data_IF_599063415100
#
_entry.id   IF_599063415100
#
_cell.length_a   1.000
_cell.length_b   1.000
_cell.length_c   1.000
_cell.angle_alpha   90.00
_cell.angle_beta   90.00
_cell.angle_gamma   90.00
#
_symmetry.space_group_name_H-M   'P 1'
#
loop_
_entity.id
_entity.type
_entity.pdbx_description
1 polymer ?
#
# COMPACT_ATOMS: atom_id res chain seq x y z
N UNK A 1 10.00 -56.67 56.36
CA UNK A 1 9.91 -57.65 55.38
C UNK A 1 9.65 -56.47 53.89
N UNK A 2 10.38 -55.90 53.57
CA UNK A 2 11.27 -56.95 52.58
C UNK A 2 10.52 -57.11 51.16
N UNK A 3 11.04 -56.92 50.13
CA UNK A 3 12.31 -56.36 49.47
C UNK A 3 11.81 -55.68 47.92
N UNK A 4 12.70 -55.08 47.10
CA UNK A 4 14.40 -54.91 46.89
C UNK A 4 13.90 -55.52 45.37
N UNK A 5 13.99 -55.48 44.57
CA UNK A 5 15.28 -55.10 43.71
C UNK A 5 14.92 -54.02 42.02
N UNK A 6 16.04 -52.76 42.02
CA UNK A 6 17.22 -53.18 41.21
C UNK A 6 17.25 -54.22 40.10
N UNK A 7 18.13 -54.18 39.32
CA UNK A 7 19.24 -53.29 38.61
C UNK A 7 19.28 -53.56 37.28
N UNK A 8 20.38 -52.66 36.14
CA UNK A 8 21.30 -51.59 36.43
C UNK A 8 21.35 -51.20 34.89
N UNK A 9 22.62 -49.98 35.13
CA UNK A 9 23.38 -49.60 34.12
C UNK A 9 23.47 -50.53 32.63
N UNK A 10 23.56 -49.26 31.41
CA UNK A 10 24.95 -49.47 30.63
C UNK A 10 25.24 -48.19 30.11
N UNK A 11 26.54 -47.56 30.23
CA UNK A 11 27.01 -46.44 29.60
C UNK A 11 27.91 -46.94 28.62
N UNK A 12 28.77 -45.49 27.97
CA UNK A 12 29.96 -45.50 27.06
C UNK A 12 29.67 -46.17 25.45
N UNK A 13 30.43 -45.26 24.18
CA UNK A 13 31.29 -44.42 24.14
C UNK A 13 31.46 -44.08 22.97
N UNK A 14 32.00 -43.18 22.74
CA UNK A 14 33.31 -42.03 21.89
C UNK A 14 33.15 -42.60 20.01
N UNK A 15 32.92 -41.98 19.35
CA UNK A 15 34.17 -41.44 18.36
C UNK A 15 33.79 -40.40 17.33
N UNK A 16 33.84 -39.50 17.09
CA UNK A 16 35.57 -38.95 16.04
C UNK A 16 35.51 -39.00 14.85
N UNK A 17 36.42 -38.18 14.11
CA UNK A 17 36.91 -37.88 12.84
C UNK A 17 36.00 -38.10 11.77
N UNK A 18 36.17 -37.31 10.88
CA UNK A 18 37.27 -35.79 10.71
C UNK A 18 36.66 -35.74 8.99
N UNK A 19 37.34 -34.44 8.41
CA UNK A 19 37.86 -34.17 7.14
C UNK A 19 37.27 -33.66 5.74
N UNK A 20 37.69 -32.42 5.26
CA UNK A 20 38.17 -32.57 3.81
C UNK A 20 37.50 -32.04 2.93
N UNK A 21 38.02 -30.08 2.83
CA UNK A 21 37.96 -29.49 1.83
C UNK A 21 37.45 -29.44 0.25
N UNK A 22 37.47 -28.19 -0.48
CA UNK A 22 37.74 -27.47 -1.68
C UNK A 22 37.19 -28.58 -2.43
N UNK A 23 36.22 -27.47 -3.52
CA UNK A 23 37.19 -27.11 -4.83
C UNK A 23 36.29 -26.36 -5.63
N UNK A 24 37.52 -25.67 -6.63
CA UNK A 24 37.11 -24.13 -7.14
C UNK A 24 35.94 -24.36 -8.62
N UNK A 25 36.07 -23.08 -8.81
CA UNK A 25 35.73 -22.95 -10.27
C UNK A 25 34.74 -22.80 -11.31
N UNK A 26 34.10 -22.10 -11.52
CA UNK A 26 34.30 -21.58 -13.43
C UNK A 26 33.53 -20.33 -13.60
N UNK A 27 34.68 -19.45 -14.02
CA UNK A 27 34.15 -18.33 -15.16
C UNK A 27 32.97 -17.47 -15.47
N UNK A 28 33.64 -15.89 -15.73
CA UNK A 28 33.40 -15.37 -16.59
C UNK A 28 32.34 -15.55 -17.80
N UNK A 29 31.32 -14.68 -18.42
CA UNK A 29 31.89 -13.36 -19.10
C UNK A 29 31.01 -12.37 -19.25
N UNK A 30 31.73 -11.13 -19.84
CA UNK A 30 30.83 -9.99 -20.59
C UNK A 30 29.30 -9.33 -20.66
N UNK A 31 29.03 -7.82 -20.11
CA UNK A 31 28.93 -7.02 -21.00
C UNK A 31 29.24 -5.86 -20.66
N UNK A 32 29.92 -4.59 -21.65
CA UNK A 32 29.65 -3.26 -21.82
C UNK A 32 28.52 -2.91 -22.99
N UNK A 33 28.34 -1.40 -21.97
CA UNK A 33 28.27 -0.22 -22.79
C UNK A 33 26.90 0.55 -22.87
N UNK A 34 27.25 1.47 -22.06
CA UNK A 34 26.35 2.97 -22.20
C UNK A 34 26.95 4.24 -23.27
N UNK A 35 25.74 4.57 -23.71
CA UNK A 35 25.98 6.03 -24.09
C UNK A 35 24.77 6.31 -24.45
N UNK A 36 24.77 7.63 -23.85
CA UNK A 36 24.12 8.84 -24.81
C UNK A 36 23.79 10.06 -24.01
N UNK A 37 24.14 11.19 -23.64
CA UNK A 37 24.42 12.62 -23.54
C UNK A 37 23.32 12.88 -23.96
N UNK A 38 22.32 13.87 -24.16
CA UNK A 38 22.20 14.84 -24.83
C UNK A 38 21.51 16.10 -24.04
N UNK A 39 21.74 16.69 -23.99
CA UNK A 39 21.37 18.05 -23.18
C UNK A 39 20.92 19.41 -24.03
N UNK A 40 19.61 20.14 -24.18
CA UNK A 40 19.37 20.98 -24.43
C UNK A 40 18.76 22.47 -23.99
N UNK A 41 19.78 23.71 -24.82
CA UNK A 41 18.93 24.74 -24.25
C UNK A 41 17.36 25.32 -24.60
N UNK A 42 17.02 26.05 -23.76
CA UNK A 42 16.91 27.51 -23.87
C UNK A 42 16.23 28.44 -23.14
N UNK A 43 16.62 29.34 -22.52
CA UNK A 43 15.86 30.49 -21.68
C UNK A 43 15.32 31.45 -22.44
N UNK A 44 14.05 32.47 -21.88
CA UNK A 44 13.58 33.27 -22.11
C UNK A 44 12.54 33.90 -20.85
N UNK A 45 13.30 35.09 -20.70
CA UNK A 45 12.07 35.79 -19.32
C UNK A 45 11.91 36.91 -19.96
N UNK A 46 10.55 37.40 -19.94
CA UNK A 46 10.44 38.76 -19.87
C UNK A 46 9.72 39.77 -18.86
N UNK A 47 10.19 40.77 -18.67
CA UNK A 47 10.35 41.52 -17.56
C UNK A 47 9.07 42.15 -17.63
N UNK A 48 8.07 42.51 -17.14
CA UNK A 48 7.68 43.97 -16.01
C UNK A 48 7.21 45.34 -16.75
N UNK A 49 6.08 45.40 -16.74
CA UNK A 49 5.99 46.74 -16.43
C UNK A 49 4.30 47.03 -15.37
N UNK A 50 4.86 47.91 -15.09
CA UNK A 50 3.02 48.55 -14.17
C UNK A 50 3.90 48.66 -12.82
N UNK A 51 3.61 50.25 -12.26
CA UNK A 51 3.25 51.06 -10.92
C UNK A 51 2.22 51.46 -11.28
N UNK A 52 1.18 51.51 -9.77
CA UNK A 52 0.17 52.59 -9.74
C UNK A 52 0.46 53.33 -8.63
N UNK A 53 -0.37 54.57 -8.81
CA UNK A 53 -0.45 55.64 -7.84
C UNK A 53 -1.49 56.68 -8.33
N UNK A 54 -2.30 57.17 -7.39
CA UNK A 54 -2.71 57.38 -5.90
C UNK A 54 -3.92 57.40 -6.18
N UNK A 55 -4.73 57.96 -4.46
CA UNK A 55 -5.73 58.70 -3.31
C UNK A 55 -7.21 58.85 -3.97
N UNK A 56 -7.75 58.12 -2.75
CA UNK A 56 -8.66 59.07 -2.28
C UNK A 56 -9.98 58.79 -1.36
N UNK A 57 -10.70 58.01 -1.03
CA UNK A 57 -11.46 58.94 0.31
C UNK A 57 -12.97 58.89 0.79
N UNK A 58 -13.52 57.93 1.74
CA UNK A 58 -14.57 58.40 2.34
C UNK A 58 -16.28 57.74 2.07
N UNK A 59 -17.12 57.61 3.04
CA UNK A 59 -17.27 57.48 4.50
C UNK A 59 -18.19 56.51 4.36
N UNK A 60 -18.89 56.16 6.07
CA UNK A 60 -19.73 55.35 6.21
C UNK A 60 -19.97 54.50 7.03
N UNK A 61 -19.85 54.72 8.79
CA UNK A 61 -20.02 54.05 9.54
C UNK A 61 -21.61 53.52 9.55
N UNK A 62 -21.75 52.14 10.30
CA UNK A 62 -22.64 51.98 11.39
C UNK A 62 -21.84 50.95 12.27
N UNK A 63 -22.05 51.05 13.78
CA UNK A 63 -22.01 50.21 15.23
C UNK A 63 -22.54 49.48 15.65
N UNK A 64 -22.23 48.02 15.91
CA UNK A 64 -22.82 48.21 16.70
C UNK A 64 -21.93 47.01 17.75
N UNK A 65 -21.83 46.94 19.35
CA UNK A 65 -21.08 46.20 20.02
C UNK A 65 -21.44 45.11 20.55
N UNK A 66 -21.06 44.18 20.68
CA UNK A 66 -21.11 43.77 22.05
C UNK A 66 -19.62 42.78 21.86
N UNK A 67 -19.07 43.32 22.76
CA UNK A 67 -17.68 42.79 23.72
C UNK A 67 -17.99 41.60 24.40
N UNK A 68 -16.87 41.24 24.91
CA UNK A 68 -17.15 40.30 26.46
C UNK A 68 -16.84 38.23 25.61
N UNK A 69 -16.31 37.57 25.40
CA UNK A 69 -15.03 37.81 26.11
C UNK A 69 -13.67 37.16 25.60
N UNK A 70 -12.36 37.53 25.75
CA UNK A 70 -10.98 36.31 25.42
C UNK A 70 -10.78 35.88 24.41
N UNK A 71 -10.06 36.52 23.37
CA UNK A 71 -8.49 36.14 23.38
C UNK A 71 -7.98 34.54 23.08
N UNK A 72 -8.62 34.33 21.24
CA UNK A 72 -7.04 34.03 20.77
C UNK A 72 -6.49 34.16 19.46
N UNK A 73 -6.54 35.36 19.10
CA UNK A 73 -6.04 35.89 17.43
C UNK A 73 -4.97 35.12 17.39
N UNK A 74 -5.29 34.29 16.37
CA UNK A 74 -3.49 33.90 15.67
C UNK A 74 -4.20 34.77 14.03
N UNK A 75 -3.90 36.23 14.30
CA UNK A 75 -4.23 36.94 13.14
C UNK A 75 -3.90 36.03 11.58
N UNK A 76 -4.47 37.00 10.68
CA UNK A 76 -4.30 36.43 9.25
C UNK A 76 -2.91 37.10 9.01
N UNK A 77 -1.84 35.82 8.88
CA UNK A 77 -0.66 35.82 8.11
C UNK A 77 -1.07 34.93 6.55
N UNK A 78 -0.84 36.03 5.65
CA UNK A 78 -0.99 36.09 3.94
C UNK A 78 -1.05 34.10 3.83
N UNK A 79 -1.88 33.27 3.63
CA UNK A 79 -1.54 31.93 3.61
C UNK A 79 -1.09 31.70 1.93
N UNK A 80 -1.45 32.52 0.91
CA UNK A 80 -1.20 32.69 -0.39
C UNK A 80 0.63 32.18 -0.83
N UNK A 81 1.21 31.70 0.33
CA UNK A 81 2.19 30.52 -0.15
C UNK A 81 1.68 29.47 -0.27
N UNK A 82 1.68 29.55 -1.63
CA UNK A 82 0.81 28.64 -2.89
C UNK A 82 2.03 27.17 -2.75
N UNK A 83 1.75 26.67 -1.47
CA UNK A 83 2.81 25.04 -0.97
C UNK A 83 1.97 24.08 -2.10
N UNK A 84 1.51 24.16 -3.38
CA UNK A 84 0.82 23.60 -4.29
C UNK A 84 1.74 22.36 -4.54
N UNK A 85 3.02 22.90 -4.24
CA UNK A 85 3.70 21.16 -4.82
C UNK A 85 4.80 21.13 -3.46
N UNK A 86 4.22 20.16 -2.55
CA UNK A 86 4.57 19.53 -1.19
C UNK A 86 6.13 19.07 -1.89
N UNK A 87 6.67 18.14 -3.04
CA UNK A 87 7.32 17.59 -3.57
C UNK A 87 8.60 19.30 -3.47
N UNK A 88 8.51 20.05 -3.82
CA UNK A 88 9.39 21.20 -4.19
C UNK A 88 10.13 21.65 -2.62
N UNK A 89 9.11 21.46 -2.04
CA UNK A 89 10.02 21.64 -0.12
C UNK A 89 9.61 20.51 0.56
N UNK A 90 9.94 19.23 -0.13
CA UNK A 90 10.44 17.66 0.43
C UNK A 90 11.94 17.52 -0.05
N UNK A 91 12.56 16.94 1.15
CA UNK A 91 13.92 16.09 1.26
C UNK A 91 14.18 15.11 0.38
N UNK A 92 12.81 14.36 -0.05
CA UNK A 92 12.38 13.25 -0.86
C UNK A 92 12.63 13.26 -1.97
N UNK A 93 13.25 12.60 -2.79
CA UNK A 93 13.81 11.79 -4.58
C UNK A 93 12.24 12.15 -5.07
N UNK A 94 11.95 12.74 -6.21
CA UNK A 94 10.83 12.58 -6.92
C UNK A 94 10.58 11.40 -7.56
N UNK A 95 9.32 10.93 -7.49
CA UNK A 95 8.77 9.86 -7.79
C UNK A 95 8.91 9.86 -9.26
N UNK A 96 9.26 8.56 -10.34
CA UNK A 96 10.05 8.11 -11.85
C UNK A 96 8.76 7.42 -12.47
N UNK A 97 8.00 6.82 -11.62
CA UNK A 97 7.31 5.91 -11.34
C UNK A 97 7.83 4.68 -11.11
N UNK A 98 8.69 4.16 -11.03
CA UNK A 98 9.51 3.15 -10.39
C UNK A 98 9.13 2.84 -8.61
N UNK A 99 9.02 1.88 -7.82
CA UNK A 99 8.79 1.77 -6.72
C UNK A 99 10.47 1.83 -6.16
N UNK A 100 10.54 3.04 -5.22
CA UNK A 100 11.73 3.54 -4.31
C UNK A 100 11.41 3.24 -3.09
N UNK A 101 12.34 1.93 -2.49
CA UNK A 101 11.81 1.24 -0.73
C UNK A 101 12.32 2.18 -0.07
N UNK A 102 13.36 3.76 -0.42
CA UNK A 102 13.96 4.38 1.08
C UNK A 102 12.66 5.49 0.72
N UNK A 103 11.99 5.45 0.15
CA UNK A 103 10.66 6.79 -0.44
C UNK A 103 10.85 7.92 -0.87
N UNK A 104 9.85 8.30 -1.44
CA UNK A 104 9.76 9.60 -2.78
C UNK A 104 8.59 10.36 -2.32
N UNK A 105 8.82 11.37 -3.22
CA UNK A 105 7.55 12.49 -2.83
C UNK A 105 7.00 12.42 -4.64
N UNK A 106 5.60 12.42 -4.81
CA UNK A 106 4.64 11.80 -5.74
C UNK A 106 3.96 13.20 -5.97
N UNK A 107 3.96 13.93 -7.23
CA UNK A 107 3.28 15.08 -7.71
C UNK A 107 1.73 14.56 -8.64
N UNK A 108 1.39 13.79 -8.53
CA UNK A 108 0.78 12.99 -9.33
C UNK A 108 -0.58 13.25 -8.78
N UNK A 109 -1.67 14.47 -9.13
CA UNK A 109 -3.06 14.50 -8.66
C UNK A 109 -3.75 13.45 -8.32
N UNK A 110 -4.72 13.45 -7.01
CA UNK A 110 -5.90 12.16 -6.70
C UNK A 110 -6.56 11.53 -7.50
N UNK A 111 -7.15 12.46 -9.01
CA UNK A 111 -7.78 12.36 -9.81
C UNK A 111 -9.38 12.54 -9.66
N UNK A 112 -9.96 11.81 -10.31
CA UNK A 112 -11.74 11.55 -10.40
C UNK A 112 -11.92 10.87 -9.00
N UNK A 113 -13.29 11.62 -8.50
CA UNK A 113 -13.81 10.74 -6.96
C UNK A 113 -14.88 10.72 -7.48
N UNK A 114 -15.31 8.98 -7.36
CA UNK A 114 -16.77 8.63 -7.25
C UNK A 114 -18.12 9.50 -6.57
N UNK A 115 -19.35 8.88 -7.22
CA UNK A 115 -20.66 9.55 -5.96
C UNK A 115 -20.26 8.37 -4.99
N UNK A 116 -21.39 8.98 -3.74
CA UNK A 116 -21.55 8.42 -2.99
C UNK A 116 -22.05 7.15 -3.12
N UNK A 117 -23.05 7.23 -4.28
CA UNK A 117 -23.53 5.58 -4.48
C UNK A 117 -22.73 4.82 -5.17
N UNK A 118 -21.32 5.48 -5.91
CA UNK A 118 -20.36 4.50 -6.03
C UNK A 118 -19.15 4.41 -5.52
N UNK A 119 -19.49 4.91 -3.82
CA UNK A 119 -17.96 4.22 -3.55
C UNK A 119 -17.59 2.25 -3.08
N UNK A 120 -16.24 2.37 -3.24
CA UNK A 120 -16.19 0.92 -3.36
C UNK A 120 -16.26 0.30 -1.74
N UNK A 121 -16.86 -0.80 -1.97
CA UNK A 121 -17.16 -1.43 -0.65
C UNK A 121 -15.97 -3.34 -1.27
N UNK A 122 -15.61 -4.10 -0.30
CA UNK A 122 -14.96 -5.48 -0.83
C UNK A 122 -15.55 -5.85 0.76
N UNK A 123 -16.14 -7.81 -0.36
CA UNK A 123 -16.27 -8.32 0.93
C UNK A 123 -15.38 -9.92 0.43
N UNK A 124 -14.52 -10.26 1.00
CA UNK A 124 -13.98 -11.95 1.10
C UNK A 124 -14.81 -12.78 1.44
N UNK A 125 -15.51 -13.66 0.23
CA UNK A 125 -16.91 -14.64 0.60
C UNK A 125 -16.14 -15.99 0.53
N UNK A 126 -14.45 -16.10 0.28
CA UNK A 126 -14.13 -16.81 0.66
C UNK A 126 -12.89 -17.32 0.74
N UNK A 127 -12.06 -17.82 2.06
CA UNK A 127 -12.48 -18.42 2.89
C UNK A 127 -13.82 -18.08 3.77
N UNK A 128 -14.48 -18.31 4.35
CA UNK A 128 -15.33 -18.28 5.16
C UNK A 128 -14.34 -17.25 6.45
N UNK A 129 -15.19 -15.86 7.26
CA UNK A 129 -14.46 -15.65 8.49
C UNK A 129 -14.72 -16.98 9.64
N UNK A 130 -13.35 -16.34 9.94
CA UNK A 130 -13.52 -17.98 11.50
C UNK A 130 -13.20 -19.20 10.76
N UNK A 131 -12.88 -19.39 9.46
CA UNK A 131 -13.29 -21.11 9.39
C UNK A 131 -12.12 -21.74 9.24
N UNK A 132 -11.91 -23.22 9.20
CA UNK A 132 -10.68 -23.77 9.63
C UNK A 132 -10.53 -24.27 8.00
N UNK A 133 -9.23 -24.52 7.74
CA UNK A 133 -8.60 -24.90 6.70
C UNK A 133 -7.78 -25.98 6.95
N UNK A 134 -7.33 -27.03 6.14
CA UNK A 134 -6.19 -28.43 6.35
C UNK A 134 -4.73 -27.39 5.83
N UNK A 135 -3.88 -27.95 6.23
CA UNK A 135 -2.58 -27.75 6.78
C UNK A 135 -1.92 -27.67 5.02
N UNK A 136 -1.33 -26.91 4.37
CA UNK A 136 -0.61 -27.55 3.21
C UNK A 136 -1.58 -27.83 2.15
N UNK A 137 -2.76 -27.52 2.26
CA UNK A 137 -3.34 -28.05 1.09
C UNK A 137 -3.85 -26.41 0.07
N UNK A 138 -4.07 -26.91 -1.07
CA UNK A 138 -4.66 -26.42 -1.89
C UNK A 138 -6.20 -25.62 -1.34
N UNK A 139 -6.06 -24.13 -0.93
CA UNK A 139 -7.63 -23.24 -1.19
C UNK A 139 -7.86 -22.28 -1.91
N UNK A 140 -8.95 -21.92 -1.95
CA UNK A 140 -9.16 -20.71 -3.18
C UNK A 140 -9.78 -19.26 -2.31
N UNK A 141 -8.92 -18.08 -2.50
CA UNK A 141 -9.70 -17.39 -2.01
C UNK A 141 -10.36 -16.51 -2.57
N UNK A 142 -11.82 -15.85 -3.07
CA UNK A 142 -12.47 -14.89 -3.61
C UNK A 142 -13.39 -13.99 -2.99
N UNK A 143 -12.87 -13.13 -3.17
CA UNK A 143 -13.62 -11.46 -3.10
C UNK A 143 -14.61 -11.31 -4.09
N UNK A 144 -15.62 -10.38 -3.53
CA UNK A 144 -16.75 -9.43 -4.70
C UNK A 144 -16.29 -7.78 -4.11
N UNK A 145 -16.42 -7.34 -5.09
CA UNK A 145 -15.85 -5.57 -5.18
C UNK A 145 -17.16 -5.17 -5.42
N UNK A 146 -17.73 -3.74 -5.40
CA UNK A 146 -18.97 -2.83 -5.45
C UNK A 146 -17.69 -1.95 -6.21
N UNK A 147 -18.62 -1.37 -7.52
CA UNK A 147 -18.61 -0.13 -7.89
C UNK A 147 -16.49 -0.13 -8.77
N UNK A 148 -16.12 -1.19 -8.75
CA UNK A 148 -14.74 -1.25 -9.12
C UNK A 148 -15.03 -2.12 -10.52
N UNK A 149 -14.50 -1.47 -11.79
CA UNK A 149 -13.97 -1.57 -12.65
C UNK A 149 -13.12 -2.29 -12.35
N UNK A 150 -12.58 -3.58 -12.23
CA UNK A 150 -11.53 -4.63 -12.26
C UNK A 150 -10.41 -4.83 -13.78
N UNK A 151 -9.33 -4.73 -13.67
CA UNK A 151 -8.56 -5.41 -14.48
C UNK A 151 -8.02 -4.18 -15.15
N UNK A 152 -7.53 -2.99 -14.52
CA UNK A 152 -7.10 -2.18 -14.68
C UNK A 152 -5.72 -2.27 -14.12
N UNK A 153 -4.38 -2.69 -14.35
CA UNK A 153 -3.23 -3.16 -13.43
C UNK A 153 -1.96 -2.41 -14.47
N UNK A 154 -1.37 -1.68 -14.10
CA UNK A 154 -0.21 -0.79 -14.34
C UNK A 154 1.07 -1.66 -14.70
N UNK A 155 2.09 -1.72 -14.87
CA UNK A 155 3.52 -2.52 -14.21
C UNK A 155 3.70 -1.84 -13.38
N UNK A 156 4.00 -2.39 -12.25
CA UNK A 156 4.47 -1.75 -11.22
C UNK A 156 5.66 -1.11 -10.92
N UNK A 157 6.87 -1.84 -11.99
CA UNK A 157 8.22 -1.41 -12.26
C UNK A 157 8.31 -0.05 -12.67
N UNK A 158 7.37 0.36 -13.26
CA UNK A 158 7.58 1.51 -14.53
C UNK A 158 6.29 2.41 -14.29
N UNK A 159 5.14 2.00 -13.42
CA UNK A 159 3.87 3.13 -13.90
C UNK A 159 3.33 2.71 -12.12
N UNK A 160 4.26 3.09 -11.31
CA UNK A 160 3.28 2.97 -9.75
C UNK A 160 3.37 4.82 -9.52
N UNK A 161 2.17 4.59 -8.97
CA UNK A 161 1.65 5.87 -8.82
C UNK A 161 1.56 6.85 -9.95
N UNK A 162 1.78 6.82 -11.54
CA UNK A 162 2.17 7.50 -12.13
C UNK A 162 0.75 8.35 -12.79
N UNK A 163 -0.48 8.12 -12.49
CA UNK A 163 -1.60 8.26 -13.23
C UNK A 163 -2.49 8.81 -12.20
N UNK A 164 -3.12 9.87 -12.00
CA UNK A 164 -4.57 10.03 -11.22
C UNK A 164 -5.51 8.84 -11.54
N UNK A 165 -6.20 8.78 -10.39
CA UNK A 165 -7.21 8.15 -9.85
C UNK A 165 -8.07 7.94 -11.40
N UNK A 166 -8.65 7.51 -12.03
CA UNK A 166 -9.99 7.42 -13.30
C UNK A 166 -11.17 6.69 -13.27
N UNK A 167 -12.43 7.26 -13.61
CA UNK A 167 -13.64 6.47 -13.46
C UNK A 167 -13.95 6.42 -14.66
N UNK A 168 -14.95 5.28 -14.66
CA UNK A 168 -15.83 4.84 -16.11
C UNK A 168 -17.12 4.58 -16.06
N UNK A 169 -18.10 5.67 -16.07
CA UNK A 169 -20.05 5.18 -15.36
C UNK A 169 -19.81 5.53 -14.09
N UNK A 170 -19.04 6.42 -13.27
CA UNK A 170 -19.00 6.74 -12.08
C UNK A 170 -18.15 6.10 -11.21
N UNK A 171 -17.81 4.23 -11.76
CA UNK A 171 -16.95 3.24 -11.25
C UNK A 171 -15.72 3.52 -11.25
N UNK A 172 -14.71 3.47 -10.27
CA UNK A 172 -12.96 3.07 -10.23
C UNK A 172 -12.80 2.38 -11.49
N UNK A 173 -11.52 2.37 -12.13
CA UNK A 173 -10.70 2.15 -13.03
C UNK A 173 -9.56 1.28 -11.64
N UNK A 174 -9.36 0.05 -12.05
CA UNK A 174 -8.33 -0.51 -10.95
C UNK A 174 -8.70 -1.93 -11.01
N UNK A 175 -7.86 -2.27 -10.03
CA UNK A 175 -7.72 -3.72 -9.19
C UNK A 175 -7.57 -3.64 -7.76
N UNK A 176 -6.99 -5.52 -7.62
CA UNK A 176 -7.13 -5.86 -5.77
C UNK A 176 -6.03 -6.29 -5.71
N UNK A 177 -5.32 -6.85 -4.59
CA UNK A 177 -4.31 -7.47 -4.44
C UNK A 177 -5.06 -8.53 -2.97
N UNK A 178 -4.72 -9.89 -3.11
CA UNK A 178 -4.91 -11.07 -1.72
C UNK A 178 -3.74 -10.34 -0.97
N UNK A 179 -3.50 -10.13 0.39
CA UNK A 179 -2.42 -10.83 1.22
C UNK A 179 -3.34 -11.57 2.28
N UNK A 180 -2.10 -12.71 2.81
CA UNK A 180 -2.54 -13.54 3.51
C UNK A 180 -1.80 -13.49 4.61
N UNK A 181 -1.50 -12.52 5.83
CA UNK A 181 -0.20 -12.54 6.98
C UNK A 181 -0.92 -13.92 7.91
N UNK A 182 0.43 -14.28 8.43
CA UNK A 182 0.26 -15.27 9.88
C UNK A 182 0.21 -14.27 10.67
N UNK A 183 -1.01 -14.65 11.57
CA UNK A 183 -0.98 -13.77 12.71
C UNK A 183 0.04 -14.54 13.57
N UNK A 184 0.68 -13.94 14.77
CA UNK A 184 1.74 -13.68 15.60
C UNK A 184 0.83 -14.31 17.02
N UNK A 185 1.80 -14.10 18.33
CA UNK A 185 0.91 -14.86 19.31
C UNK A 185 0.37 -13.46 19.83
N UNK A 186 1.44 -12.38 19.89
CA UNK A 186 0.97 -11.26 20.73
C UNK A 186 0.05 -10.05 19.95
N UNK A 187 -1.57 -10.77 19.90
CA UNK A 187 -2.70 -9.61 19.46
C UNK A 187 -2.79 -8.51 20.02
N UNK A 188 -1.86 -7.92 20.74
CA UNK A 188 -1.38 -5.96 21.19
C UNK A 188 -0.23 -5.90 20.40
N UNK A 189 0.56 -6.40 19.31
CA UNK A 189 0.96 -5.34 18.49
C UNK A 189 0.64 -5.90 17.31
N UNK A 190 0.89 -4.73 15.83
CA UNK A 190 0.46 -4.68 14.35
C UNK A 190 1.39 -5.82 13.70
N UNK A 191 0.96 -6.00 12.74
CA UNK A 191 1.70 -6.92 12.20
C UNK A 191 2.70 -6.52 10.92
N UNK A 192 4.17 -6.60 11.18
CA UNK A 192 4.92 -6.44 10.25
C UNK A 192 4.08 -6.18 8.83
N UNK A 193 4.26 -5.17 7.48
CA UNK A 193 3.52 -4.91 6.88
C UNK A 193 4.60 -5.76 5.35
N UNK A 194 6.14 -5.64 5.59
CA UNK A 194 7.46 -6.56 5.33
C UNK A 194 7.05 -8.32 5.45
N UNK A 195 6.36 -8.77 6.16
CA UNK A 195 5.83 -10.34 5.91
C UNK A 195 4.63 -10.84 5.70
N UNK A 196 4.44 -11.47 5.21
CA UNK A 196 3.26 -12.52 4.47
C UNK A 196 3.32 -13.85 4.31
N UNK A 197 2.47 -14.40 4.21
CA UNK A 197 2.19 -15.98 3.70
C UNK A 197 1.84 -15.97 2.55
N UNK A 198 1.82 -15.00 1.89
CA UNK A 198 0.55 -15.69 0.30
C UNK A 198 0.62 -13.75 0.12
N UNK A 199 0.82 -13.60 -1.26
CA UNK A 199 0.83 -12.03 -2.04
C UNK A 199 0.35 -12.41 -3.19
N UNK A 200 -0.47 -11.99 -3.90
CA UNK A 200 -0.87 -11.40 -5.40
C UNK A 200 -2.05 -10.42 -5.71
N UNK A 201 -0.71 -9.53 -6.66
CA UNK A 201 -1.91 -8.63 -7.32
C UNK A 201 -2.70 -9.50 -8.37
N UNK A 202 -4.46 -9.23 -8.09
CA UNK A 202 -5.13 -9.72 -9.27
C UNK A 202 -5.78 -8.31 -10.68
N UNK A 203 -4.88 -8.74 -11.47
CA UNK A 203 -4.57 -7.95 -12.92
C UNK A 203 -5.87 -8.45 -13.66
N UNK A 204 -6.50 -9.53 -13.32
CA UNK A 204 -7.92 -9.65 -14.46
C UNK A 204 -8.84 -8.82 -14.27
N UNK A 205 -10.16 -9.04 -15.33
CA UNK A 205 -11.13 -8.29 -15.24
C UNK A 205 -12.06 -9.48 -14.44
N UNK A 206 -12.62 -9.55 -13.49
CA UNK A 206 -13.82 -10.05 -12.26
C UNK A 206 -14.98 -10.80 -13.27
N UNK A 207 -14.71 -12.56 -12.86
CA UNK A 207 -15.34 -13.18 -13.76
C UNK A 207 -16.66 -13.19 -12.65
N UNK A 208 -18.16 -13.02 -13.47
CA UNK A 208 -19.36 -13.06 -13.05
C UNK A 208 -19.78 -12.04 -11.48
N UNK A 209 -18.79 -10.77 -11.46
CA UNK A 209 -18.28 -10.17 -10.03
C UNK A 209 -17.58 -10.34 -9.08
N UNK A 210 -16.61 -11.54 -9.48
CA UNK A 210 -15.94 -12.62 -8.68
C UNK A 210 -14.54 -12.37 -9.01
N UNK A 211 -13.81 -11.59 -8.06
CA UNK A 211 -12.06 -12.04 -8.28
C UNK A 211 -11.49 -12.63 -7.10
N UNK A 212 -10.72 -13.45 -7.78
CA UNK A 212 -9.79 -14.55 -6.88
C UNK A 212 -8.36 -15.53 -7.19
N UNK A 213 -8.11 -15.95 -6.29
CA UNK A 213 -7.01 -16.29 -6.21
C UNK A 213 -6.79 -18.04 -5.84
N UNK A 214 -6.31 -19.10 -6.44
CA UNK A 214 -5.39 -20.27 -5.47
C UNK A 214 -4.00 -20.00 -4.92
N UNK A 215 -4.03 -20.33 -3.91
CA UNK A 215 -2.79 -20.57 -3.07
C UNK A 215 -2.88 -22.13 -2.85
N UNK A 216 -2.11 -22.40 -4.24
CA UNK A 216 -1.67 -23.70 -4.42
C UNK A 216 -1.05 -24.60 -3.35
N UNK A 217 -0.05 -23.98 -2.80
CA UNK A 217 0.82 -25.29 -2.28
C UNK A 217 0.35 -24.70 -0.36
N UNK A 218 -1.06 -23.91 -0.14
CA UNK A 218 -1.38 -23.99 0.88
C UNK A 218 -0.71 -23.28 1.98
N UNK A 219 -1.27 -23.72 3.18
CA UNK A 219 -0.13 -22.54 4.21
C UNK A 219 -0.46 -23.64 5.20
N UNK A 220 1.39 -23.57 6.09
CA UNK A 220 1.45 -24.17 7.27
C UNK A 220 0.12 -24.24 8.21
N UNK A 221 0.52 -24.63 9.42
CA UNK A 221 -0.52 -24.13 10.35
C UNK A 221 -0.32 -22.95 11.14
N UNK A 222 -1.60 -22.38 12.17
CA UNK A 222 -1.08 -21.43 12.06
C UNK A 222 -2.42 -20.27 12.04
N UNK A 223 -2.64 -19.48 12.83
CA UNK A 223 -3.73 -18.45 12.59
C UNK A 223 -3.30 -17.10 11.20
N UNK A 224 -4.30 -17.18 10.77
CA UNK A 224 -3.91 -15.94 9.63
C UNK A 224 -4.87 -15.09 9.23
N UNK A 225 -4.37 -13.54 9.07
CA UNK A 225 -5.17 -12.65 8.22
C UNK A 225 -5.16 -12.53 7.22
N UNK A 226 -6.24 -12.76 6.05
CA UNK A 226 -6.36 -12.72 4.97
C UNK A 226 -6.96 -11.27 4.62
N UNK A 227 -6.90 -9.94 3.87
CA UNK A 227 -6.94 -8.89 3.46
C UNK A 227 -7.05 -8.57 2.20
N UNK A 228 -7.89 -7.67 1.95
CA UNK A 228 -7.34 -6.98 0.33
C UNK A 228 -7.11 -5.96 0.53
N UNK A 229 -6.13 -5.26 -0.65
CA UNK A 229 -5.65 -4.10 -0.77
C UNK A 229 -6.57 -3.68 -2.58
N UNK A 230 -7.43 -2.79 -2.72
CA UNK A 230 -8.47 -1.95 -3.52
C UNK A 230 -7.26 -0.98 -3.77
N UNK A 231 -7.20 -0.99 -5.21
CA UNK A 231 -5.98 0.17 -5.79
C UNK A 231 -6.76 0.48 -7.70
N UNK A 232 -6.42 1.80 -7.19
CA UNK A 232 -6.64 2.38 -8.79
C UNK A 232 -6.02 1.52 -9.42
N UNK A 233 -5.76 2.16 -11.02
CA UNK A 233 -4.89 1.59 -12.21
C UNK A 233 -3.45 1.56 -11.68
N UNK A 234 -2.78 3.17 -11.24
CA UNK A 234 -1.48 2.94 -11.17
C UNK A 234 -0.56 2.69 -9.58
N UNK A 235 -2.01 1.72 -9.14
CA UNK A 235 -1.69 1.20 -7.46
C UNK A 235 -2.37 1.97 -6.24
N UNK A 236 -1.85 3.33 -6.54
CA UNK A 236 -2.75 4.14 -5.44
C UNK A 236 -3.68 3.73 -4.71
N UNK A 237 -3.92 3.75 -3.45
CA UNK A 237 -5.22 3.39 -2.77
C UNK A 237 -6.36 4.15 -3.32
N UNK A 238 -7.74 3.54 -3.35
CA UNK A 238 -8.85 3.88 -3.83
C UNK A 238 -9.75 5.46 -2.87
N UNK A 239 -10.01 6.34 -3.41
CA UNK A 239 -9.96 7.76 -2.76
C UNK A 239 -11.73 8.07 -2.65
N UNK A 240 -12.42 8.36 -1.77
CA UNK A 240 -13.80 8.26 -1.90
C UNK A 240 -14.29 9.83 -1.71
N UNK A 241 -15.53 10.20 -1.75
CA UNK A 241 -16.12 11.23 -1.34
C UNK A 241 -16.34 11.84 -0.32
N UNK A 242 -16.68 11.21 0.85
CA UNK A 242 -16.88 11.43 2.34
C UNK A 242 -15.81 10.79 3.17
N UNK A 243 -15.74 11.14 4.20
CA UNK A 243 -15.18 10.65 5.18
C UNK A 243 -15.82 9.97 6.12
N UNK A 244 -17.35 10.38 6.34
CA UNK A 244 -17.84 9.07 7.06
C UNK A 244 -18.76 8.26 5.89
N UNK A 245 -17.81 6.78 5.88
CA UNK A 245 -18.55 5.59 5.35
C UNK A 245 -17.68 4.39 5.74
N UNK A 246 -17.76 2.93 4.97
CA UNK A 246 -17.51 1.98 5.10
C UNK A 246 -15.84 2.15 4.96
N UNK A 247 -15.68 0.92 5.68
CA UNK A 247 -13.88 0.47 4.35
C UNK A 247 -14.20 -0.02 3.01
N UNK A 248 -13.06 0.79 2.74
CA UNK A 248 -12.93 -0.07 0.98
C UNK A 248 -12.38 -1.25 0.89
N UNK A 249 -11.57 -1.94 2.24
CA UNK A 249 -11.13 -2.74 1.81
C UNK A 249 -11.94 -4.15 3.10
N UNK A 250 -11.87 -5.33 2.90
CA UNK A 250 -12.12 -6.41 3.65
C UNK A 250 -11.07 -6.87 4.55
N UNK A 251 -10.87 -7.73 5.51
CA UNK A 251 -9.93 -8.46 6.42
C UNK A 251 -10.84 -9.60 6.98
N UNK A 252 -10.56 -11.15 6.84
CA UNK A 252 -10.74 -11.78 7.34
C UNK A 252 -9.78 -12.81 8.66
N UNK A 253 -10.24 -13.65 8.81
CA UNK A 253 -9.35 -14.23 10.00
C UNK A 253 -9.45 -15.86 9.62
N UNK A 254 -8.54 -16.59 9.65
CA UNK A 254 -8.81 -18.48 9.62
C UNK A 254 -7.74 -19.05 10.49
N UNK A 255 -8.09 -20.30 10.13
CA UNK A 255 -7.38 -21.50 11.45
C UNK A 255 -7.00 -21.88 10.27
N UNK A 256 -5.57 -22.29 10.23
CA UNK A 256 -4.98 -23.34 9.51
C UNK A 256 -4.02 -24.13 10.32
N UNK A 257 -5.00 -26.09 10.41
CA UNK A 257 -4.56 -27.11 10.75
C UNK A 257 -4.11 -28.02 10.04
N UNK A 258 -3.51 -29.05 11.08
CA UNK A 258 -3.11 -30.37 10.38
C UNK A 258 -4.48 -31.37 10.28
#
# INVERSE_FOLDING_TARGET
MNNDDKNNDNRNNDDRNNDDKNNDNRNNDDKNNDNNDNNNNNDNNNNDDNNNDDNNNNDGKDNNNNNDDNNNNNDGKDNNKNNNNICKNSKLDKGDGTQNPDGYCVETVMGEIPSVDNMISTLIIKPADGSTIEAKKKFRIDTITDNLISGFFSDPVKEYYVKPQQLKNGKILGHSHIIVQKLDDNRRKPLNPKVFAFFKGLDQPAKNGILGVDVNDGLPAGDYRICTIVSSFTHQPVIMPIAQRGAQDDCIRIKVRN
#
